data_IF_723229634361
#
_entry.id   IF_723229634361
#
_cell.length_a   1.000
_cell.length_b   1.000
_cell.length_c   1.000
_cell.angle_alpha   90.00
_cell.angle_beta   90.00
_cell.angle_gamma   90.00
#
_symmetry.space_group_name_H-M   'P 1'
#
loop_
_entity.id
_entity.type
_entity.pdbx_description
1 polymer ?
#
# COMPACT_ATOMS: atom_id res chain seq x y z
N UNK A 1 63.74 -0.58 30.75
CA UNK A 1 63.74 0.79 29.28
C UNK A 1 64.14 -0.31 28.32
N UNK A 2 63.29 -0.46 27.45
CA UNK A 2 63.28 -1.86 26.30
C UNK A 2 64.02 -0.80 25.48
N UNK A 3 64.55 -1.11 24.24
CA UNK A 3 65.39 -0.48 23.28
C UNK A 3 63.99 -0.40 22.17
N UNK A 4 64.22 0.67 21.61
CA UNK A 4 63.36 0.98 20.31
C UNK A 4 64.36 0.25 19.24
N UNK A 5 63.38 -0.57 18.44
CA UNK A 5 63.38 -1.33 17.39
C UNK A 5 64.13 -0.22 16.08
N UNK A 6 64.70 -0.32 15.80
CA UNK A 6 65.77 0.38 14.41
C UNK A 6 64.84 -0.01 13.36
N UNK A 7 63.47 1.07 13.64
CA UNK A 7 62.57 0.61 12.14
C UNK A 7 63.21 0.81 10.78
N UNK A 8 63.52 -0.44 10.49
CA UNK A 8 63.81 -0.54 8.84
C UNK A 8 62.80 0.53 7.87
N UNK A 9 63.71 1.55 7.41
CA UNK A 9 63.12 2.86 7.17
C UNK A 9 63.26 2.30 5.88
N UNK A 10 64.18 1.29 5.03
CA UNK A 10 63.93 0.96 4.10
C UNK A 10 62.60 0.09 3.80
N UNK A 11 62.22 -0.45 4.75
CA UNK A 11 61.66 -1.38 4.28
C UNK A 11 59.74 -0.36 4.05
N UNK A 12 60.32 0.64 4.77
CA UNK A 12 59.16 1.64 5.12
C UNK A 12 58.73 2.23 3.67
N UNK A 13 59.71 2.82 3.32
CA UNK A 13 59.36 3.51 1.93
C UNK A 13 59.43 2.53 0.81
N UNK A 14 59.75 1.07 0.44
CA UNK A 14 59.28 0.06 -0.35
C UNK A 14 57.75 -0.17 -0.29
N UNK A 15 57.50 -0.47 1.26
CA UNK A 15 55.64 -0.50 1.57
C UNK A 15 54.92 0.68 0.95
N UNK A 16 55.35 2.38 1.16
CA UNK A 16 54.76 3.54 1.02
C UNK A 16 54.65 3.21 -0.67
N UNK A 17 56.12 2.95 -1.81
CA UNK A 17 56.03 3.16 -3.12
C UNK A 17 54.76 2.19 -3.30
N UNK A 18 54.80 0.86 -3.13
CA UNK A 18 54.10 -0.29 -2.83
C UNK A 18 52.50 0.13 -3.22
N UNK A 19 52.27 1.07 -1.84
CA UNK A 19 51.14 1.66 -1.52
C UNK A 19 50.54 2.45 -3.13
N UNK A 20 51.06 3.29 -3.06
CA UNK A 20 51.59 4.26 -4.07
C UNK A 20 50.89 3.62 -5.43
N UNK A 21 51.63 3.02 -5.75
CA UNK A 21 51.51 2.20 -6.92
C UNK A 21 49.52 1.73 -7.15
N UNK A 22 49.38 0.90 -6.14
CA UNK A 22 47.92 0.07 -5.52
C UNK A 22 47.24 1.38 -5.68
N UNK A 23 47.69 2.68 -4.92
CA UNK A 23 46.35 3.80 -4.78
C UNK A 23 46.49 4.05 -6.47
N UNK A 24 47.36 4.28 -7.64
CA UNK A 24 47.82 4.75 -8.68
C UNK A 24 46.44 3.91 -9.87
N UNK A 25 46.33 2.73 -9.23
CA UNK A 25 46.24 1.53 -10.56
C UNK A 25 44.27 1.79 -10.01
N UNK A 26 43.79 1.81 -8.65
CA UNK A 26 42.97 1.80 -8.36
C UNK A 26 42.03 3.18 -8.20
N UNK A 27 42.71 4.35 -8.69
CA UNK A 27 41.99 5.57 -9.27
C UNK A 27 41.85 5.80 -10.71
N UNK A 28 42.66 4.91 -11.20
CA UNK A 28 42.51 4.72 -12.84
C UNK A 28 41.46 3.71 -12.66
N UNK A 29 41.59 2.64 -12.02
CA UNK A 29 40.16 1.88 -12.51
C UNK A 29 38.65 2.33 -12.36
N UNK A 30 38.79 3.21 -11.21
CA UNK A 30 37.95 4.37 -10.18
C UNK A 30 37.22 4.92 -11.42
N UNK A 31 38.37 6.13 -12.34
CA UNK A 31 38.02 6.93 -13.18
C UNK A 31 37.27 6.22 -14.31
N UNK A 32 37.72 4.53 -14.85
CA UNK A 32 37.19 3.88 -16.06
C UNK A 32 35.76 3.13 -15.49
N UNK A 33 35.38 2.70 -14.76
CA UNK A 33 33.94 2.68 -14.02
C UNK A 33 33.31 3.85 -13.87
N UNK A 34 33.49 5.36 -13.56
CA UNK A 34 32.62 6.37 -13.86
C UNK A 34 32.62 6.60 -15.37
N UNK A 35 33.76 6.49 -15.81
CA UNK A 35 33.09 7.06 -17.54
C UNK A 35 32.37 5.54 -17.92
N UNK A 36 32.36 4.34 -17.60
CA UNK A 36 31.58 2.99 -17.99
C UNK A 36 29.98 3.45 -17.72
N UNK A 37 29.71 4.05 -16.43
CA UNK A 37 28.45 4.59 -15.95
C UNK A 37 27.59 5.52 -16.70
N UNK A 38 28.71 6.67 -16.73
CA UNK A 38 28.60 7.74 -17.56
C UNK A 38 28.04 7.33 -18.93
N UNK A 39 28.51 6.58 -19.50
CA UNK A 39 28.30 6.11 -20.78
C UNK A 39 26.89 5.07 -21.05
N UNK A 40 26.60 4.57 -19.73
CA UNK A 40 25.19 3.24 -19.87
C UNK A 40 24.24 4.42 -19.08
N UNK A 41 24.72 5.78 -18.14
CA UNK A 41 23.17 6.73 -18.24
C UNK A 41 23.44 7.53 -19.35
N UNK A 42 23.89 7.87 -19.85
CA UNK A 42 23.82 8.66 -21.40
C UNK A 42 22.98 7.27 -22.50
N UNK A 43 23.09 6.29 -23.03
CA UNK A 43 21.98 4.82 -22.95
C UNK A 43 21.28 5.26 -22.75
N UNK A 44 20.81 5.11 -21.00
CA UNK A 44 19.29 5.02 -20.56
C UNK A 44 18.31 6.30 -20.67
N UNK A 45 18.92 7.19 -20.67
CA UNK A 45 18.66 8.79 -21.18
C UNK A 45 18.07 8.99 -22.37
N UNK A 46 18.25 8.27 -23.10
CA UNK A 46 17.77 7.94 -24.91
C UNK A 46 16.71 7.10 -24.86
N UNK A 47 16.39 5.97 -23.58
CA UNK A 47 15.35 5.41 -24.07
C UNK A 47 13.92 5.98 -23.34
N UNK A 48 13.03 6.64 -24.12
CA UNK A 48 11.98 6.92 -23.48
C UNK A 48 11.19 5.99 -23.09
N UNK A 49 11.49 5.54 -21.78
CA UNK A 49 9.98 4.61 -21.06
C UNK A 49 8.95 5.24 -21.46
N UNK A 50 7.62 4.23 -22.00
CA UNK A 50 6.39 4.67 -22.05
C UNK A 50 5.63 5.28 -21.19
N UNK A 51 5.91 4.31 -20.17
CA UNK A 51 5.51 4.64 -18.91
C UNK A 51 5.37 6.05 -18.05
N UNK A 52 6.74 7.11 -18.81
CA UNK A 52 6.99 8.25 -18.09
C UNK A 52 6.23 9.36 -19.52
N UNK A 53 5.55 9.01 -20.42
CA UNK A 53 5.26 9.41 -21.43
C UNK A 53 3.71 9.57 -21.93
N UNK A 54 3.29 8.73 -20.78
CA UNK A 54 1.96 8.87 -20.68
C UNK A 54 1.05 10.17 -19.87
N UNK A 55 -0.06 10.45 -20.57
CA UNK A 55 -0.78 11.28 -19.77
C UNK A 55 -1.42 11.24 -18.72
N UNK A 56 -1.60 11.51 -17.03
CA UNK A 56 -2.34 11.11 -16.02
C UNK A 56 -3.17 10.28 -16.28
N UNK A 57 -3.81 10.90 -17.20
CA UNK A 57 -5.75 10.34 -17.52
C UNK A 57 -5.44 8.95 -17.85
N UNK A 58 -4.51 8.59 -18.56
CA UNK A 58 -3.94 7.71 -19.64
C UNK A 58 -3.81 6.49 -18.39
N UNK A 59 -2.73 6.54 -17.27
CA UNK A 59 -2.36 5.98 -16.43
C UNK A 59 -3.38 5.80 -15.14
N UNK A 60 -4.21 6.99 -14.64
CA UNK A 60 -5.21 6.34 -14.05
C UNK A 60 -6.26 4.97 -14.75
N UNK A 61 -6.51 5.90 -16.25
CA UNK A 61 -7.19 4.02 -16.71
C UNK A 61 -6.56 3.09 -16.30
N UNK A 62 -5.47 3.00 -16.88
CA UNK A 62 -4.25 1.90 -16.57
C UNK A 62 -4.62 1.14 -15.11
N UNK A 63 -4.47 2.27 -14.05
CA UNK A 63 -4.44 1.56 -12.93
C UNK A 63 -6.00 1.26 -12.16
N UNK A 64 -7.10 1.77 -12.78
CA UNK A 64 -8.23 1.62 -12.87
C UNK A 64 -8.28 0.18 -12.92
N UNK A 65 -8.09 0.05 -14.38
CA UNK A 65 -8.14 -1.84 -15.19
C UNK A 65 -7.43 -2.54 -14.06
N UNK A 66 -6.29 -2.49 -13.80
CA UNK A 66 -5.36 -3.10 -12.68
C UNK A 66 -6.31 -3.74 -11.81
N UNK A 67 -6.79 -2.67 -10.94
CA UNK A 67 -7.72 -2.47 -9.93
C UNK A 67 -8.44 -3.91 -10.00
N UNK A 68 -9.87 -3.12 -10.99
CA UNK A 68 -10.76 -4.51 -11.47
C UNK A 68 -10.27 -5.64 -12.00
N UNK A 69 -9.60 -5.92 -12.39
CA UNK A 69 -8.91 -7.32 -12.81
C UNK A 69 -8.59 -8.13 -11.27
N UNK A 70 -7.90 -7.17 -10.57
CA UNK A 70 -7.47 -8.13 -9.16
C UNK A 70 -8.48 -9.04 -7.86
N UNK A 71 -8.07 -9.89 -7.31
CA UNK A 71 -9.23 -9.70 -6.32
C UNK A 71 -9.16 -8.97 -5.50
N UNK A 72 -10.90 -9.08 -4.72
CA UNK A 72 -10.93 -7.82 -3.92
C UNK A 72 -9.85 -7.44 -2.36
N UNK A 73 -9.40 -8.90 -2.42
CA UNK A 73 -8.13 -8.64 -1.30
C UNK A 73 -6.87 -8.24 -1.39
N UNK A 74 -6.64 -7.84 -2.92
CA UNK A 74 -5.46 -7.85 -3.59
C UNK A 74 -5.47 -5.88 -3.58
N UNK A 75 -6.60 -5.26 -3.65
CA UNK A 75 -6.81 -4.64 -4.33
C UNK A 75 -5.89 -3.13 -3.50
N UNK A 76 -5.58 -3.19 -1.72
CA UNK A 76 -5.36 -2.47 -1.10
C UNK A 76 -3.85 -2.39 -1.54
N UNK A 77 -3.13 -3.18 -1.69
CA UNK A 77 -1.86 -4.08 -1.38
C UNK A 77 -1.79 -3.08 -3.18
N UNK A 78 -2.52 -3.45 -3.96
CA UNK A 78 -1.90 -3.14 -5.77
C UNK A 78 -1.86 -1.26 -5.68
N UNK A 79 -2.84 -0.93 -4.82
CA UNK A 79 -2.79 0.42 -5.04
C UNK A 79 -1.83 1.52 -4.41
N UNK A 80 -1.02 0.72 -2.97
CA UNK A 80 -0.58 1.29 -2.42
C UNK A 80 1.33 0.99 -3.33
N UNK A 81 1.56 -0.58 -3.99
CA UNK A 81 2.16 -0.75 -4.90
C UNK A 81 2.36 0.21 -6.08
N UNK A 82 1.25 0.75 -6.49
CA UNK A 82 0.77 1.57 -7.34
C UNK A 82 1.32 2.86 -7.29
N UNK A 83 1.32 3.43 -5.97
CA UNK A 83 2.02 4.67 -5.65
C UNK A 83 3.22 4.76 -5.17
N UNK A 84 3.90 3.44 -4.87
CA UNK A 84 4.81 3.47 -4.56
C UNK A 84 6.26 3.28 -5.67
N UNK A 85 5.49 3.21 -6.55
CA UNK A 85 6.57 3.10 -8.20
C UNK A 85 7.57 4.36 -8.81
N UNK A 86 6.77 5.57 -8.29
CA UNK A 86 7.39 6.83 -8.74
C UNK A 86 6.59 8.05 -8.43
N UNK A 87 7.24 9.08 -8.50
CA UNK A 87 6.12 10.29 -8.55
C UNK A 87 5.51 10.56 -8.69
N UNK A 88 5.34 10.08 -10.44
CA UNK A 88 4.08 10.83 -11.65
C UNK A 88 3.49 9.67 -10.97
N UNK A 89 3.42 7.66 -11.02
CA UNK A 89 2.61 7.17 -10.95
C UNK A 89 1.80 8.16 -8.99
N UNK A 90 2.49 8.26 -8.21
CA UNK A 90 1.94 8.55 -6.87
C UNK A 90 0.62 9.90 -6.92
N UNK A 91 1.78 10.57 -8.01
CA UNK A 91 0.74 12.14 -8.17
C UNK A 91 -0.61 11.48 -8.74
N UNK A 92 -0.45 10.89 -10.10
CA UNK A 92 -1.56 10.53 -10.80
C UNK A 92 -2.75 9.86 -9.77
N UNK A 93 -1.90 8.83 -9.25
CA UNK A 93 -3.10 7.62 -8.28
C UNK A 93 -3.72 8.60 -7.34
N UNK A 94 -3.08 9.13 -6.99
CA UNK A 94 -3.86 10.26 -5.87
C UNK A 94 -5.15 11.34 -6.20
N UNK A 95 -4.29 11.53 -7.09
CA UNK A 95 -5.27 12.93 -7.69
C UNK A 95 -6.95 12.31 -8.10
N UNK A 96 -6.71 11.01 -8.74
CA UNK A 96 -7.94 10.44 -8.85
C UNK A 96 -8.56 9.60 -8.03
N UNK A 97 -9.78 10.33 -7.60
CA UNK A 97 -10.40 9.57 -6.36
C UNK A 97 -11.41 8.31 -6.67
N UNK A 98 -11.56 7.88 -7.96
CA UNK A 98 -12.35 6.34 -7.99
C UNK A 98 -11.60 5.41 -8.37
N UNK A 99 -10.20 5.66 -7.89
CA UNK A 99 -9.21 4.21 -7.78
C UNK A 99 -9.11 4.18 -6.16
N UNK A 100 -9.65 5.12 -5.49
CA UNK A 100 -9.88 4.74 -3.88
C UNK A 100 -11.40 4.45 -3.18
N UNK A 101 -12.19 4.64 -4.56
CA UNK A 101 -14.01 4.04 -4.53
C UNK A 101 -14.07 2.68 -4.02
N UNK A 102 -13.25 1.50 -4.78
CA UNK A 102 -12.97 0.49 -4.37
C UNK A 102 -12.24 0.00 -3.03
N UNK A 103 -12.38 -0.11 -2.30
CA UNK A 103 -11.24 -0.87 -0.87
C UNK A 103 -12.29 -1.68 -0.17
N UNK A 104 -11.19 -3.13 -0.28
CA UNK A 104 -11.83 -4.26 0.38
C UNK A 104 -11.04 -4.28 1.92
N UNK A 105 -11.41 -4.34 2.50
CA UNK A 105 -11.04 -4.40 4.26
C UNK A 105 -11.22 -6.03 4.61
N UNK A 106 -10.38 -6.60 4.42
CA UNK A 106 -10.84 -8.02 4.72
C UNK A 106 -10.03 -8.37 6.32
N UNK A 107 -10.91 -8.64 7.28
CA UNK A 107 -11.21 -8.56 8.63
C UNK A 107 -9.91 -9.71 9.19
N UNK A 108 -9.75 -10.00 10.29
CA UNK A 108 -10.19 -8.45 11.29
C UNK A 108 -10.45 -7.22 11.04
N UNK A 109 -11.04 -6.86 12.15
CA UNK A 109 -11.06 -4.99 11.78
C UNK A 109 -9.82 -4.71 11.92
N UNK A 110 -9.37 -3.28 10.88
CA UNK A 110 -8.46 -2.62 11.37
C UNK A 110 -7.86 -2.41 12.99
N UNK A 111 -7.07 -2.49 13.51
CA UNK A 111 -6.72 -2.61 14.92
C UNK A 111 -6.99 -1.24 15.17
N UNK A 112 -7.90 -0.55 16.31
CA UNK A 112 -8.26 1.04 16.68
C UNK A 112 -6.75 2.00 16.42
N UNK A 113 -7.00 2.74 15.29
CA UNK A 113 -5.81 3.49 15.02
C UNK A 113 -5.23 3.22 13.70
N UNK A 114 -6.24 2.27 12.72
CA UNK A 114 -5.61 2.25 11.60
C UNK A 114 -5.91 3.33 10.61
N UNK A 115 -5.12 3.87 10.01
CA UNK A 115 -4.90 5.55 9.42
C UNK A 115 -4.94 4.84 7.94
N UNK A 116 -5.21 3.76 7.60
CA UNK A 116 -4.86 3.47 6.01
C UNK A 116 -6.31 3.86 5.75
N UNK A 117 -7.34 3.25 5.87
CA UNK A 117 -8.77 3.49 6.18
C UNK A 117 -8.71 5.13 5.93
N UNK A 118 -8.37 5.91 7.09
CA UNK A 118 -8.72 7.31 7.14
C UNK A 118 -8.13 7.92 5.79
N UNK A 119 -6.78 7.33 5.26
CA UNK A 119 -6.07 7.72 4.17
C UNK A 119 -6.90 7.47 2.61
N UNK A 120 -7.63 6.15 2.87
CA UNK A 120 -8.37 5.56 1.49
C UNK A 120 -9.89 6.63 1.38
N UNK A 121 -10.16 7.27 2.44
CA UNK A 121 -11.59 7.76 2.56
C UNK A 121 -11.46 9.39 2.08
N UNK A 122 -10.46 9.62 2.84
CA UNK A 122 -9.64 10.74 2.05
C UNK A 122 -9.80 11.61 0.72
N UNK A 123 -8.74 10.18 0.05
CA UNK A 123 -8.13 10.29 -1.23
C UNK A 123 -9.87 10.26 -2.23
N UNK A 124 -10.77 9.23 -1.51
CA UNK A 124 -11.94 9.11 -1.93
C UNK A 124 -12.73 10.20 -2.42
N UNK A 125 -12.33 11.41 -1.95
CA UNK A 125 -13.17 12.98 -1.96
C UNK A 125 -14.40 12.70 -2.09
N UNK A 126 -15.28 11.96 -0.85
CA UNK A 126 -16.53 11.79 -0.55
C UNK A 126 -17.17 11.25 -1.93
N UNK A 127 -16.68 10.69 -2.91
CA UNK A 127 -17.46 9.32 -3.83
C UNK A 127 -17.83 8.08 -2.85
N UNK A 128 -19.00 7.49 -3.61
CA UNK A 128 -19.43 6.11 -2.95
C UNK A 128 -18.63 5.37 -2.53
N UNK A 129 -18.10 4.77 -1.45
CA UNK A 129 -17.07 3.60 -1.26
C UNK A 129 -17.53 2.29 -1.11
N UNK A 130 -17.16 1.80 -1.67
CA UNK A 130 -17.60 0.16 -1.85
C UNK A 130 -16.77 -1.13 -1.21
N UNK A 131 -17.43 -1.57 0.35
CA UNK A 131 -16.81 -2.12 1.16
C UNK A 131 -16.88 -3.61 0.90
N UNK A 132 -16.01 -4.27 0.73
CA UNK A 132 -16.08 -5.92 1.09
C UNK A 132 -16.15 -6.38 2.17
N UNK A 133 -16.45 -6.67 2.67
CA UNK A 133 -16.34 -7.79 4.70
C UNK A 133 -16.58 -8.92 4.39
N UNK A 134 -15.59 -9.33 4.38
CA UNK A 134 -15.66 -11.32 4.21
C UNK A 134 -15.63 -11.32 6.28
N UNK A 135 -16.41 -11.99 7.06
CA UNK A 135 -16.29 -12.36 8.31
C UNK A 135 -17.72 -12.33 9.26
N UNK A 136 -17.82 -13.43 9.63
CA UNK A 136 -19.47 -13.65 10.70
C UNK A 136 -19.21 -12.36 12.33
N UNK A 137 -18.35 -11.81 12.41
CA UNK A 137 -17.91 -11.51 13.90
C UNK A 137 -17.92 -10.12 13.38
N UNK A 138 -17.45 -9.36 12.60
CA UNK A 138 -16.76 -7.58 12.63
C UNK A 138 -17.65 -6.99 11.35
N UNK A 139 -19.43 -7.43 11.42
CA UNK A 139 -20.03 -5.92 10.51
C UNK A 139 -20.09 -5.14 11.18
N UNK A 140 -20.84 -5.36 13.18
CA UNK A 140 -21.14 -4.49 13.79
C UNK A 140 -19.94 -3.26 14.56
N UNK A 141 -18.47 -4.04 14.63
CA UNK A 141 -17.37 -3.31 14.94
C UNK A 141 -17.07 -2.41 13.52
N UNK A 142 -17.06 -2.78 12.50
CA UNK A 142 -16.72 -2.06 11.21
C UNK A 142 -18.16 -0.82 10.72
N UNK A 143 -19.02 -1.21 11.64
CA UNK A 143 -20.04 -0.19 11.36
C UNK A 143 -20.04 0.67 11.98
N UNK A 144 -19.66 1.14 13.69
CA UNK A 144 -19.24 1.77 14.63
C UNK A 144 -17.79 2.14 14.37
N UNK A 145 -17.30 2.14 13.59
CA UNK A 145 -16.18 2.91 12.76
C UNK A 145 -16.19 3.54 11.66
N UNK A 146 -17.31 3.00 10.47
CA UNK A 146 -18.04 3.41 9.48
C UNK A 146 -18.44 4.94 10.10
N UNK A 147 -19.50 4.60 11.03
CA UNK A 147 -20.39 5.51 11.48
C UNK A 147 -19.23 7.07 11.68
N UNK A 148 -18.40 6.05 13.05
CA UNK A 148 -17.64 7.48 13.45
C UNK A 148 -17.07 8.25 12.37
N UNK A 149 -16.48 7.23 11.18
CA UNK A 149 -15.95 8.18 10.01
C UNK A 149 -17.04 8.69 8.60
N UNK A 150 -18.26 8.61 9.12
CA UNK A 150 -19.12 8.83 7.94
C UNK A 150 -19.28 10.19 7.65
N UNK A 151 -19.08 11.41 8.27
CA UNK A 151 -19.27 13.02 8.07
C UNK A 151 -19.05 13.24 6.30
N UNK A 152 -18.96 12.18 5.83
CA UNK A 152 -18.36 12.54 4.09
C UNK A 152 -19.20 11.90 3.61
N UNK A 153 -19.69 10.69 3.91
CA UNK A 153 -20.45 9.77 3.20
C UNK A 153 -21.80 10.38 2.61
N UNK A 154 -21.72 9.99 0.86
CA UNK A 154 -23.41 10.11 0.51
C UNK A 154 -23.92 8.24 0.67
N UNK A 155 -22.94 7.11 0.17
CA UNK A 155 -23.19 6.27 0.42
C UNK A 155 -22.30 5.06 0.86
N UNK A 156 -22.68 3.93 1.05
CA UNK A 156 -21.92 2.64 0.95
C UNK A 156 -21.87 1.53 0.82
N UNK A 157 -21.36 0.70 0.38
CA UNK A 157 -21.75 -0.74 -0.22
C UNK A 157 -21.11 -1.82 0.52
N UNK A 158 -22.07 -2.52 1.23
CA UNK A 158 -21.44 -3.57 1.86
C UNK A 158 -21.78 -5.00 1.18
N UNK A 159 -20.73 -5.75 0.45
CA UNK A 159 -20.79 -7.07 0.10
C UNK A 159 -20.29 -7.88 0.84
N UNK A 160 -20.89 -9.02 1.16
CA UNK A 160 -20.41 -10.10 1.49
C UNK A 160 -20.68 -10.95 0.86
N UNK A 161 -19.31 -11.99 0.00
CA UNK A 161 -19.69 -12.81 -0.30
C UNK A 161 -21.08 -14.26 -0.42
N UNK A 162 -21.41 -14.37 -1.12
CA UNK A 162 -22.86 -15.71 -0.82
C UNK A 162 -23.56 -15.44 0.42
N UNK A 163 -24.09 -14.21 1.21
CA UNK A 163 -24.73 -13.93 2.31
C UNK A 163 -25.13 -13.09 1.66
N UNK A 164 -25.21 -11.66 1.85
CA UNK A 164 -26.01 -10.45 1.81
C UNK A 164 -25.17 -9.45 1.08
N UNK A 165 -26.20 -8.36 0.25
CA UNK A 165 -25.59 -7.44 -0.39
C UNK A 165 -26.64 -6.01 0.53
N UNK A 166 -26.19 -5.46 1.14
CA UNK A 166 -26.91 -4.42 1.55
C UNK A 166 -25.92 -2.60 1.42
N UNK A 167 -26.88 -2.00 0.84
CA UNK A 167 -26.47 -0.34 0.51
C UNK A 167 -26.95 0.42 1.78
N UNK A 168 -25.89 1.59 2.15
CA UNK A 168 -26.58 2.25 3.50
C UNK A 168 -26.17 3.94 2.29
N UNK A 169 -27.53 4.12 2.88
CA UNK A 169 -27.28 5.86 1.84
C UNK A 169 -26.91 6.55 3.40
N UNK A 170 -26.68 7.62 2.89
CA UNK A 170 -25.94 8.78 4.17
C UNK A 170 -26.62 10.15 3.84
N UNK A 171 -27.78 10.64 4.43
CA UNK A 171 -27.80 12.17 3.84
C UNK A 171 -27.33 13.02 4.82
N UNK A 172 -26.57 14.22 4.08
CA UNK A 172 -25.69 14.83 4.01
C UNK A 172 -26.64 15.93 5.54
N UNK A 173 -25.62 16.33 6.31
CA UNK A 173 -26.22 16.87 8.00
C UNK A 173 -26.94 17.67 7.96
N UNK A 174 -27.94 16.79 8.16
CA UNK A 174 -29.03 17.74 8.94
C UNK A 174 -30.16 16.88 10.42
N UNK A 175 -29.92 15.44 10.33
CA UNK A 175 -30.13 15.10 11.42
C UNK A 175 -29.92 13.71 11.35
N UNK A 176 -29.32 12.97 12.46
CA UNK A 176 -28.99 11.84 12.42
C UNK A 176 -29.77 11.31 14.08
N UNK A 177 -30.93 10.90 13.99
CA UNK A 177 -31.48 10.45 14.66
C UNK A 177 -31.86 9.03 13.72
N UNK A 178 -30.75 8.31 13.12
CA UNK A 178 -31.30 7.23 12.47
C UNK A 178 -31.18 5.94 12.94
N UNK A 179 -32.40 5.62 13.62
CA UNK A 179 -33.04 4.39 14.22
C UNK A 179 -32.72 3.46 12.90
N UNK A 180 -31.45 3.00 12.87
CA UNK A 180 -31.43 1.21 12.26
C UNK A 180 -32.37 0.36 12.08
N UNK A 181 -33.49 0.92 11.57
CA UNK A 181 -34.71 -0.12 11.81
C UNK A 181 -34.27 -1.50 10.44
N UNK A 182 -33.31 -2.24 10.89
CA UNK A 182 -32.68 -3.33 9.91
C UNK A 182 -33.54 -4.71 10.08
N UNK A 183 -34.72 -4.67 9.84
CA UNK A 183 -35.36 -5.85 10.19
C UNK A 183 -35.09 -7.74 10.12
N UNK A 184 -33.78 -7.34 9.71
CA UNK A 184 -32.88 -8.80 9.36
C UNK A 184 -31.78 -8.73 10.34
N UNK A 185 -31.35 -7.88 11.50
CA UNK A 185 -30.26 -8.22 12.27
C UNK A 185 -30.53 -9.42 13.34
N UNK A 186 -31.76 -9.44 13.90
CA UNK A 186 -32.09 -10.00 14.47
C UNK A 186 -32.08 -11.71 14.50
N UNK A 187 -31.94 -11.79 12.61
CA UNK A 187 -31.53 -13.25 12.13
C UNK A 187 -30.52 -13.78 12.17
N UNK A 188 -29.46 -12.84 12.13
CA UNK A 188 -28.10 -13.20 12.69
C UNK A 188 -27.55 -13.51 14.09
N UNK A 189 -28.31 -14.35 14.48
CA UNK A 189 -27.49 -14.77 15.99
C UNK A 189 -26.72 -15.87 15.31
N UNK A 190 -25.42 -16.04 16.12
CA UNK A 190 -24.46 -16.45 16.16
C UNK A 190 -24.98 -18.18 16.61
N UNK A 191 -24.97 -18.62 14.87
CA UNK A 191 -25.47 -20.13 14.75
C UNK A 191 -24.26 -20.94 16.20
N UNK A 192 -25.21 -21.41 17.42
CA UNK A 192 -24.43 -22.20 18.38
C UNK A 192 -24.61 -23.21 17.59
N UNK A 193 -23.00 -24.04 16.85
CA UNK A 193 -22.83 -25.26 16.59
C UNK A 193 -22.55 -25.83 18.17
N UNK A 194 -23.47 -26.27 18.71
CA UNK A 194 -23.35 -27.57 19.21
C UNK A 194 -21.92 -28.48 19.06
N UNK A 195 -21.01 -28.04 20.11
CA UNK A 195 -19.62 -29.42 20.08
C UNK A 195 -20.63 -30.37 20.93
N UNK A 196 -21.19 -31.33 20.00
CA UNK A 196 -21.67 -32.29 20.93
C UNK A 196 -20.26 -33.12 21.13
N UNK A 197 -20.19 -32.94 22.41
CA UNK A 197 -18.90 -34.47 23.00
C UNK A 197 -19.75 -35.52 22.93
N UNK A 198 -19.61 -36.57 21.80
CA UNK A 198 -19.84 -37.63 22.17
C UNK A 198 -18.77 -38.53 22.75
N UNK A 199 -18.63 -38.69 24.22
CA UNK A 199 -18.41 -40.03 24.74
C UNK A 199 -19.56 -40.91 24.73
N UNK A 200 -19.67 -42.03 24.61
CA UNK A 200 -18.25 -43.03 24.95
C UNK A 200 -18.92 -44.38 24.27
N UNK A 201 -17.77 -45.52 23.74
CA UNK A 201 -18.13 -46.97 24.43
C UNK A 201 -16.86 -47.53 23.57
#
# INVERSE_FOLDING_TARGET
MEPLHDIDVHKLRQEAETIDKAIHALEAELLRLKARRKAIDGQLSTIVYPVHTLPAEVLCRIFLAAVLSVRPEEVNTLLLSITAVCQQWRGAAIADPHLWTQSCYYLPIPPPGDRLFGYFLQRAKGLPIVFSVDGRGAIYALFEFVFASCRHWSEAIFSCPNRFHFRLHFDSPGRQEMALDLPNLSKLTPSENSVSANGTD
#
